data_IF_485903779590
#
_entry.id   IF_485903779590
#
_cell.length_a   1.000
_cell.length_b   1.000
_cell.length_c   1.000
_cell.angle_alpha   90.00
_cell.angle_beta   90.00
_cell.angle_gamma   90.00
#
_symmetry.space_group_name_H-M   'P 1'
#
loop_
_entity.id
_entity.type
_entity.pdbx_description
1 polymer ?
#
# COMPACT_ATOMS: atom_id res chain seq x y z
N UNK A 1 -17.49 -0.65 5.73
CA UNK A 1 -16.37 -0.95 4.42
C UNK A 1 -15.12 -0.22 5.54
N UNK A 2 -14.02 -0.82 5.17
CA UNK A 2 -12.90 0.11 5.75
C UNK A 2 -12.69 1.04 4.76
N UNK A 3 -12.19 2.70 5.80
CA UNK A 3 -11.92 3.96 4.85
C UNK A 3 -10.47 4.12 5.56
N UNK A 4 -9.57 4.35 4.35
CA UNK A 4 -8.44 5.25 4.81
C UNK A 4 -8.41 6.80 4.72
N UNK A 5 -8.14 7.73 5.23
CA UNK A 5 -8.29 8.97 5.25
C UNK A 5 -6.72 9.17 4.96
N UNK A 6 -6.26 10.20 3.86
CA UNK A 6 -5.08 10.16 3.45
C UNK A 6 -4.75 11.34 3.90
N UNK A 7 -3.66 12.19 4.62
CA UNK A 7 -3.34 13.48 4.59
C UNK A 7 -3.12 13.94 2.74
N UNK A 8 -2.94 15.09 2.78
CA UNK A 8 -2.71 15.82 1.35
C UNK A 8 -1.19 15.53 1.10
N UNK A 9 -0.85 14.90 0.17
CA UNK A 9 0.25 14.56 -0.98
C UNK A 9 0.57 13.58 -0.30
N UNK A 10 -0.32 12.47 0.33
CA UNK A 10 -0.28 10.80 0.67
C UNK A 10 -1.12 10.07 -0.35
N UNK A 11 -0.37 8.89 -0.72
CA UNK A 11 -0.75 8.25 -1.52
C UNK A 11 -0.94 6.34 -1.31
N UNK A 12 -1.59 6.01 -1.58
CA UNK A 12 -1.85 4.71 -1.39
C UNK A 12 -2.08 4.11 -3.21
N UNK A 13 -0.75 3.13 -3.88
CA UNK A 13 -0.97 2.35 -4.97
C UNK A 13 -0.94 1.18 -4.77
N UNK A 14 -1.68 0.59 -5.58
CA UNK A 14 -2.08 -1.03 -6.00
C UNK A 14 -0.90 -1.67 -6.84
N UNK A 15 -0.02 -2.76 -6.13
CA UNK A 15 1.41 -2.82 -6.69
C UNK A 15 0.99 -4.54 -7.41
N UNK A 16 0.28 -4.92 -6.83
CA UNK A 16 -0.06 -6.54 -7.81
C UNK A 16 -0.83 -7.39 -6.56
N UNK A 17 -1.75 -8.27 -7.02
CA UNK A 17 -2.94 -9.01 -6.03
C UNK A 17 -1.68 -10.69 -6.01
N UNK A 18 -1.65 -11.31 -5.42
CA UNK A 18 -1.63 -12.67 -5.74
C UNK A 18 -2.58 -13.69 -4.99
N UNK A 19 -2.82 -14.76 -6.21
CA UNK A 19 -3.99 -15.06 -5.89
C UNK A 19 -3.88 -16.68 -5.33
N UNK A 20 -3.95 -16.91 -3.99
CA UNK A 20 -3.75 -18.87 -3.79
C UNK A 20 -4.97 -19.33 -3.69
N UNK A 21 -5.59 -19.86 -5.29
CA UNK A 21 -6.37 -20.67 -5.71
C UNK A 21 -6.71 -22.15 -4.66
N UNK A 22 -5.60 -23.04 -3.67
CA UNK A 22 -5.73 -23.59 -3.09
C UNK A 22 -6.38 -23.38 -1.62
N UNK A 23 -6.36 -22.36 -1.12
CA UNK A 23 -6.68 -21.77 -0.05
C UNK A 23 -8.10 -20.91 -0.10
N UNK A 24 -8.42 -20.45 -1.38
CA UNK A 24 -8.79 -19.36 -1.73
C UNK A 24 -9.22 -18.04 -1.13
N UNK A 25 -7.46 -17.51 -1.31
CA UNK A 25 -7.16 -16.49 -0.37
C UNK A 25 -6.22 -15.26 -1.53
N UNK A 26 -6.44 -14.23 -1.30
CA UNK A 26 -5.69 -12.99 -1.78
C UNK A 26 -4.49 -12.36 -0.99
N UNK A 27 -3.34 -12.16 -0.88
CA UNK A 27 -2.48 -11.03 -1.01
C UNK A 27 -2.20 -10.21 -1.57
N UNK A 28 -2.61 -8.96 -1.31
CA UNK A 28 -2.67 -7.35 -1.75
C UNK A 28 -1.54 -6.70 -1.83
N UNK A 29 -0.85 -5.87 -2.57
CA UNK A 29 0.74 -5.42 -2.35
C UNK A 29 0.72 -4.16 -3.09
N UNK A 30 0.59 -3.33 -1.97
CA UNK A 30 0.24 -1.75 -1.86
C UNK A 30 1.83 -1.13 -1.64
N UNK A 31 1.73 0.00 -2.31
CA UNK A 31 2.79 0.48 -1.34
C UNK A 31 1.92 2.15 -1.04
N UNK A 32 2.36 2.70 0.55
CA UNK A 32 2.25 3.93 0.78
C UNK A 32 3.00 5.10 0.74
N UNK A 33 3.08 5.71 -0.05
CA UNK A 33 3.64 6.82 -0.75
C UNK A 33 3.54 8.27 0.32
N UNK A 34 4.43 8.53 0.73
CA UNK A 34 4.94 10.10 1.89
C UNK A 34 5.85 10.61 1.67
N UNK A 35 5.29 11.79 1.22
CA UNK A 35 5.85 13.11 0.69
C UNK A 35 7.22 13.58 1.53
N UNK A 36 8.20 14.04 1.15
CA UNK A 36 9.80 13.64 1.73
C UNK A 36 9.81 15.02 2.18
N UNK A 37 9.08 15.97 1.64
CA UNK A 37 9.04 17.63 2.40
C UNK A 37 7.89 18.54 1.76
N UNK A 38 7.41 19.08 2.81
CA UNK A 38 6.56 19.87 2.25
C UNK A 38 6.46 21.25 3.15
N UNK A 39 5.65 22.15 3.42
CA UNK A 39 5.59 23.30 4.27
C UNK A 39 6.30 23.31 5.64
N UNK A 40 6.05 22.24 6.09
CA UNK A 40 6.85 21.58 7.35
C UNK A 40 7.75 20.87 7.28
N UNK A 41 8.86 20.81 7.73
CA UNK A 41 10.16 19.95 7.22
C UNK A 41 10.40 18.65 8.45
N UNK A 42 10.44 17.70 7.79
CA UNK A 42 9.81 16.25 8.09
C UNK A 42 8.29 15.63 8.05
N UNK A 43 8.15 15.05 7.18
CA UNK A 43 6.73 14.54 7.45
C UNK A 43 6.92 12.78 7.66
N UNK A 44 6.60 12.76 8.58
CA UNK A 44 6.87 10.70 8.28
C UNK A 44 5.49 10.35 7.83
N UNK A 45 5.17 8.83 7.85
CA UNK A 45 3.98 8.24 7.08
C UNK A 45 2.77 8.51 8.24
N UNK A 46 1.96 8.99 7.54
CA UNK A 46 0.45 9.22 9.26
C UNK A 46 0.06 7.74 9.71
N UNK A 47 0.24 6.59 8.90
CA UNK A 47 0.09 5.07 9.25
C UNK A 47 1.06 3.93 8.81
N UNK A 48 1.50 3.35 10.40
CA UNK A 48 2.48 2.46 10.23
C UNK A 48 1.57 1.05 9.00
N UNK A 49 2.41 0.47 8.56
CA UNK A 49 1.60 -1.29 7.66
C UNK A 49 0.68 -1.68 8.63
N UNK A 50 1.21 -2.11 10.14
CA UNK A 50 0.33 -2.71 10.79
C UNK A 50 -1.37 -2.11 11.37
N UNK A 51 -1.29 -0.49 11.40
CA UNK A 51 -2.15 -0.04 11.43
C UNK A 51 -3.28 0.27 10.33
N UNK A 52 -2.31 0.11 9.04
CA UNK A 52 -3.08 -0.19 7.34
C UNK A 52 -3.94 -1.20 8.00
N UNK A 53 -2.70 -2.23 8.08
CA UNK A 53 -3.73 -3.70 7.95
C UNK A 53 -4.67 -4.32 8.48
N UNK A 54 -4.85 -3.68 10.28
CA UNK A 54 -6.06 -3.76 11.01
C UNK A 54 -7.06 -2.91 10.04
N UNK A 55 -7.05 -1.41 9.93
CA UNK A 55 -8.22 -0.83 9.08
C UNK A 55 -8.40 -1.91 8.07
N UNK A 56 -7.95 -2.91 6.94
CA UNK A 56 -8.20 -3.56 5.92
C UNK A 56 -9.11 -4.69 5.94
N UNK A 57 -8.83 -4.89 7.75
CA UNK A 57 -8.99 -6.39 8.33
C UNK A 57 -8.06 -7.59 7.90
N UNK A 58 -6.79 -7.53 7.65
CA UNK A 58 -5.96 -8.35 7.64
C UNK A 58 -5.68 -9.40 8.12
N UNK A 59 -6.08 -10.57 7.84
CA UNK A 59 -6.02 -12.20 8.22
C UNK A 59 -7.40 -12.07 8.56
N UNK A 60 -8.32 -11.71 7.74
CA UNK A 60 -9.90 -11.74 8.08
C UNK A 60 -10.50 -12.24 6.75
N UNK A 61 -11.53 -12.84 7.03
CA UNK A 61 -12.78 -13.09 6.02
C UNK A 61 -12.83 -11.59 5.54
N UNK A 62 -12.50 -10.60 4.23
CA UNK A 62 -12.96 -9.24 4.26
C UNK A 62 -13.84 -9.57 3.13
N UNK A 63 -14.51 -8.25 3.39
CA UNK A 63 -15.91 -7.96 1.96
C UNK A 63 -16.71 -9.03 1.85
N UNK A 64 -18.03 -9.07 1.00
CA UNK A 64 -18.40 -10.06 0.90
C UNK A 64 -18.84 -11.02 -0.02
N UNK A 65 -17.21 -11.60 -0.84
CA UNK A 65 -16.70 -12.51 -1.32
C UNK A 65 -16.78 -14.26 -0.60
N UNK A 66 -16.38 -13.78 0.75
CA UNK A 66 -16.00 -14.89 1.47
C UNK A 66 -14.39 -15.69 1.57
N UNK A 67 -13.75 -14.51 0.74
CA UNK A 67 -12.23 -14.76 0.72
C UNK A 67 -11.63 -14.32 2.00
N UNK A 68 -10.49 -14.96 2.18
CA UNK A 68 -9.66 -14.33 2.96
C UNK A 68 -8.39 -13.15 2.55
N UNK A 69 -8.24 -12.12 3.32
CA UNK A 69 -7.50 -10.93 2.37
C UNK A 69 -6.54 -10.79 3.47
N UNK A 70 -5.40 -10.96 2.67
CA UNK A 70 -3.78 -10.35 3.16
C UNK A 70 -3.46 -9.12 2.55
N UNK A 71 -3.04 -8.43 3.54
CA UNK A 71 -2.23 -6.89 3.09
C UNK A 71 -1.30 -6.45 3.22
N UNK A 72 -0.32 -6.08 2.06
CA UNK A 72 1.00 -6.05 2.52
C UNK A 72 1.33 -4.47 2.04
N UNK A 73 2.39 -3.90 2.88
CA UNK A 73 2.53 -2.51 2.83
C UNK A 73 3.87 -2.43 2.06
N UNK A 74 4.29 -1.68 1.42
CA UNK A 74 5.90 -0.71 1.37
C UNK A 74 5.70 0.26 1.92
N UNK A 75 6.49 1.06 2.93
CA UNK A 75 6.52 2.36 3.57
C UNK A 75 7.38 3.09 2.16
N UNK A 76 7.10 3.91 1.59
CA UNK A 76 8.03 5.08 0.41
C UNK A 76 8.09 6.54 0.73
N UNK A 77 9.54 6.72 1.12
CA UNK A 77 9.13 8.18 0.98
C UNK A 77 9.63 8.79 -0.98
N UNK A 78 8.88 9.75 -0.82
CA UNK A 78 9.02 9.89 -2.59
C UNK A 78 8.77 11.76 -2.32
N UNK A 79 9.24 12.40 -3.21
CA UNK A 79 9.73 13.61 -3.59
C UNK A 79 8.77 13.91 -4.65
N UNK A 80 7.52 14.15 -4.62
CA UNK A 80 6.68 14.80 -5.97
C UNK A 80 7.35 15.60 -6.52
N UNK A 81 7.56 16.75 -6.24
CA UNK A 81 8.31 17.92 -6.73
C UNK A 81 9.55 17.71 -7.76
N UNK A 82 10.29 16.27 -8.07
CA UNK A 82 10.90 16.15 -8.67
C UNK A 82 10.25 15.24 -10.25
N UNK A 83 10.90 16.23 -11.44
CA UNK A 83 10.87 15.72 -12.41
C UNK A 83 10.76 14.46 -12.47
N UNK A 84 11.53 13.64 -12.33
CA UNK A 84 11.93 12.16 -12.20
C UNK A 84 10.56 11.42 -11.46
N UNK A 85 9.65 12.05 -10.37
CA UNK A 85 8.63 11.46 -9.79
C UNK A 85 7.47 10.88 -10.79
N UNK A 86 7.47 9.87 -10.14
CA UNK A 86 6.03 8.76 -10.88
C UNK A 86 5.57 7.79 -9.55
N UNK A 87 4.31 7.91 -8.89
CA UNK A 87 3.79 7.85 -8.32
C UNK A 87 4.00 5.77 -8.26
N UNK A 88 3.22 5.44 -9.78
CA UNK A 88 3.81 3.86 -10.37
C UNK A 88 5.38 4.10 -10.85
N UNK A 89 6.28 4.45 -10.85
CA UNK A 89 7.46 4.06 -11.50
C UNK A 89 7.93 2.43 -11.21
N UNK A 90 8.27 2.04 -12.66
CA UNK A 90 7.95 0.56 -13.06
C UNK A 90 9.29 0.06 -11.86
N UNK A 91 10.60 0.38 -10.99
CA UNK A 91 11.03 0.02 -10.25
C UNK A 91 10.50 -0.65 -9.10
N UNK A 92 9.56 0.22 -8.59
CA UNK A 92 7.92 -0.17 -7.31
C UNK A 92 8.08 -1.65 -7.86
N UNK A 93 8.01 -2.05 -9.29
CA UNK A 93 7.15 -3.56 -8.93
C UNK A 93 8.19 -4.81 -9.24
N UNK A 94 9.80 -4.04 -9.73
CA UNK A 94 10.80 -4.97 -9.52
C UNK A 94 10.99 -5.41 -8.42
N UNK A 95 10.90 -5.21 -7.50
CA UNK A 95 11.06 -5.22 -5.86
C UNK A 95 9.53 -6.52 -5.22
N UNK A 96 8.92 -6.38 -6.28
CA UNK A 96 7.57 -7.35 -5.90
C UNK A 96 8.39 -8.92 -5.84
N UNK A 97 7.46 -9.92 -5.13
CA UNK A 97 7.96 -11.34 -5.07
C UNK A 97 7.77 -11.54 -6.46
N UNK A 98 8.86 -11.90 -7.09
CA UNK A 98 8.92 -13.24 -8.36
C UNK A 98 7.74 -13.48 -9.24
N UNK A 99 6.80 -14.08 -7.71
CA UNK A 99 5.70 -15.02 -8.14
C UNK A 99 3.95 -13.80 -8.39
N UNK A 100 4.39 -12.94 -8.21
CA UNK A 100 3.10 -11.53 -8.30
C UNK A 100 3.87 -11.08 -10.55
#
# INVERSE_FOLDING_TARGET
MARITLPTGHEIRPRGVFCDDKIGSFTWYFDYLYPSSGLESNVSPAYTEEELQEILGHDRVTYSDGQFDWFKFSMRKVFPGSDTYDADHYRYYEELPKYI
#
